data_IF_662925742454
#
_entry.id   IF_662925742454
#
_cell.length_a   1.000
_cell.length_b   1.000
_cell.length_c   1.000
_cell.angle_alpha   90.00
_cell.angle_beta   90.00
_cell.angle_gamma   90.00
#
_symmetry.space_group_name_H-M   'P 1'
#
loop_
_entity.id
_entity.type
_entity.pdbx_description
1 polymer ?
2 non-polymer ?
3 non-polymer ?
4 non-polymer ?
5 water ?
#
# COMPACT_ATOMS: atom_id res chain seq x y z
N UNK A 5 -27.84 -30.33 -31.47
CA UNK A 5 -27.32 -29.56 -32.60
C UNK A 5 -27.17 -28.08 -32.22
N UNK A 6 -25.95 -27.54 -32.38
CA UNK A 6 -25.61 -26.15 -32.07
C UNK A 6 -26.13 -25.18 -33.15
N UNK A 7 -26.41 -25.69 -34.38
CA UNK A 7 -26.87 -24.88 -35.51
C UNK A 7 -28.42 -24.79 -35.61
N UNK A 8 -29.10 -25.37 -34.63
CA UNK A 8 -30.55 -25.32 -34.53
C UNK A 8 -31.00 -24.08 -33.79
N UNK A 9 -32.30 -23.92 -33.59
CA UNK A 9 -32.87 -22.77 -32.92
C UNK A 9 -33.47 -21.74 -33.88
N UNK A 10 -34.09 -20.69 -33.31
CA UNK A 10 -34.73 -19.63 -34.07
C UNK A 10 -33.72 -18.66 -34.71
N UNK A 11 -34.23 -17.76 -35.56
CA UNK A 11 -33.50 -16.71 -36.27
C UNK A 11 -33.56 -15.39 -35.48
N UNK A 12 -34.32 -15.38 -34.37
CA UNK A 12 -34.45 -14.18 -33.55
C UNK A 12 -33.37 -14.25 -32.47
N UNK A 14 -31.13 -13.96 -29.23
CA UNK A 14 -31.40 -14.02 -27.81
C UNK A 14 -30.18 -14.48 -27.07
N UNK A 15 -29.86 -13.86 -25.92
CA UNK A 15 -28.72 -14.32 -25.10
C UNK A 15 -29.29 -14.96 -23.84
N UNK A 16 -28.92 -16.23 -23.53
CA UNK A 16 -29.40 -16.93 -22.34
C UNK A 16 -28.37 -16.91 -21.20
N UNK A 17 -27.09 -16.91 -21.56
CA UNK A 17 -26.01 -16.89 -20.59
C UNK A 17 -24.69 -16.52 -21.24
N UNK A 18 -23.75 -15.99 -20.45
CA UNK A 18 -22.39 -15.64 -20.86
C UNK A 18 -21.45 -16.41 -19.95
N UNK A 19 -20.46 -17.07 -20.57
CA UNK A 19 -19.46 -17.93 -19.92
C UNK A 19 -18.04 -17.37 -20.07
N UNK A 20 -17.17 -17.61 -19.10
CA UNK A 20 -15.77 -17.19 -19.20
C UNK A 20 -14.98 -18.36 -19.62
N UNK A 21 -14.16 -18.22 -20.68
CA UNK A 21 -13.30 -19.29 -21.17
C UNK A 21 -11.93 -19.08 -20.61
N UNK A 22 -11.48 -20.00 -19.75
CA UNK A 22 -10.17 -19.92 -19.12
C UNK A 22 -9.60 -21.32 -19.00
N UNK A 23 -8.60 -21.63 -19.83
CA UNK A 23 -7.90 -22.93 -19.86
C UNK A 23 -7.24 -23.26 -18.51
N UNK A 24 -6.76 -22.22 -17.80
CA UNK A 24 -6.08 -22.30 -16.51
C UNK A 24 -7.09 -22.26 -15.32
N UNK A 25 -8.37 -22.59 -15.55
CA UNK A 25 -9.38 -22.57 -14.49
C UNK A 25 -9.98 -23.94 -14.23
N UNK A 26 -10.40 -24.15 -12.96
CA UNK A 26 -11.05 -25.36 -12.46
C UNK A 26 -12.42 -25.58 -13.17
N UNK A 27 -13.09 -24.45 -13.51
CA UNK A 27 -14.32 -24.41 -14.30
C UNK A 27 -13.89 -23.67 -15.57
N UNK A 28 -13.38 -24.40 -16.58
CA UNK A 28 -12.84 -23.71 -17.78
C UNK A 28 -13.91 -23.01 -18.63
N UNK A 29 -15.19 -23.43 -18.54
CA UNK A 29 -16.37 -22.82 -19.18
C UNK A 29 -17.33 -22.51 -18.02
N UNK A 30 -17.14 -21.31 -17.43
CA UNK A 30 -17.86 -20.86 -16.23
C UNK A 30 -18.92 -19.81 -16.52
N UNK A 31 -20.19 -20.06 -16.10
CA UNK A 31 -21.29 -19.10 -16.21
C UNK A 31 -21.01 -17.94 -15.28
N UNK A 32 -20.92 -16.72 -15.83
CA UNK A 32 -20.54 -15.48 -15.13
C UNK A 32 -21.57 -14.34 -15.31
N UNK A 33 -21.58 -13.38 -14.37
CA UNK A 33 -22.48 -12.22 -14.33
C UNK A 33 -21.79 -10.92 -14.71
N UNK A 34 -20.50 -11.01 -15.01
CA UNK A 34 -19.65 -9.91 -15.47
C UNK A 34 -18.50 -10.51 -16.24
N UNK A 35 -17.80 -9.66 -17.00
CA UNK A 35 -16.61 -10.00 -17.74
C UNK A 35 -15.64 -8.86 -17.55
N UNK A 36 -14.33 -9.16 -17.58
CA UNK A 36 -13.25 -8.17 -17.46
C UNK A 36 -12.58 -8.00 -18.78
N UNK A 37 -11.94 -6.85 -18.98
CA UNK A 37 -11.15 -6.58 -20.19
C UNK A 37 -10.11 -7.69 -20.44
N UNK A 38 -9.90 -8.03 -21.70
CA UNK A 38 -8.98 -9.07 -22.11
C UNK A 38 -9.53 -10.49 -22.01
N UNK A 39 -10.70 -10.69 -21.38
CA UNK A 39 -11.29 -12.02 -21.22
C UNK A 39 -11.98 -12.53 -22.48
N UNK A 40 -11.93 -13.85 -22.68
CA UNK A 40 -12.63 -14.49 -23.75
C UNK A 40 -13.92 -15.02 -23.20
N UNK A 41 -15.04 -14.55 -23.74
CA UNK A 41 -16.36 -15.00 -23.26
C UNK A 41 -17.06 -15.79 -24.35
N UNK A 42 -17.91 -16.75 -23.91
CA UNK A 42 -18.73 -17.53 -24.80
C UNK A 42 -20.12 -17.04 -24.58
N UNK A 43 -20.78 -16.55 -25.64
CA UNK A 43 -22.12 -16.03 -25.54
C UNK A 43 -23.05 -17.12 -26.06
N UNK A 44 -23.96 -17.55 -25.18
CA UNK A 44 -24.89 -18.63 -25.45
C UNK A 44 -26.31 -18.08 -25.59
N UNK A 45 -27.05 -18.66 -26.54
CA UNK A 45 -28.42 -18.23 -26.81
C UNK A 45 -28.99 -18.82 -28.09
N UNK A 46 -29.45 -17.93 -29.00
CA UNK A 46 -30.10 -18.28 -30.26
C UNK A 46 -29.97 -17.19 -31.31
N UNK A 47 -30.15 -17.55 -32.58
CA UNK A 47 -30.14 -16.66 -33.75
C UNK A 47 -28.83 -16.00 -34.12
N UNK A 48 -27.70 -16.55 -33.66
CA UNK A 48 -26.37 -16.01 -33.90
C UNK A 48 -25.84 -16.28 -35.32
N UNK A 49 -26.48 -17.20 -36.10
CA UNK A 49 -26.02 -17.46 -37.47
C UNK A 49 -26.15 -16.18 -38.28
N UNK A 50 -25.08 -15.82 -38.98
CA UNK A 50 -24.99 -14.58 -39.74
C UNK A 50 -24.62 -13.36 -38.90
N UNK A 51 -24.03 -13.56 -37.71
CA UNK A 51 -23.60 -12.45 -36.83
C UNK A 51 -22.57 -11.59 -37.57
N UNK A 52 -22.76 -10.25 -37.57
CA UNK A 52 -21.86 -9.34 -38.28
C UNK A 52 -21.06 -8.45 -37.34
N UNK A 53 -21.66 -7.94 -36.24
CA UNK A 53 -20.96 -7.08 -35.31
C UNK A 53 -21.32 -7.40 -33.89
N UNK A 54 -20.35 -7.16 -32.99
CA UNK A 54 -20.45 -7.28 -31.55
C UNK A 54 -19.88 -6.00 -31.01
N UNK A 55 -20.70 -5.26 -30.29
CA UNK A 55 -20.28 -4.05 -29.61
C UNK A 55 -20.33 -4.31 -28.14
N UNK A 56 -19.24 -4.00 -27.42
CA UNK A 56 -19.22 -4.13 -25.96
C UNK A 56 -19.01 -2.76 -25.43
N UNK A 57 -19.96 -2.23 -24.65
CA UNK A 57 -19.95 -0.85 -24.12
C UNK A 57 -19.78 0.13 -25.31
N UNK A 58 -20.43 -0.20 -26.45
CA UNK A 58 -20.44 0.57 -27.70
C UNK A 58 -19.18 0.45 -28.53
N UNK A 59 -18.21 -0.39 -28.10
CA UNK A 59 -16.92 -0.56 -28.78
C UNK A 59 -16.96 -1.83 -29.67
N UNK A 60 -16.65 -1.68 -30.96
CA UNK A 60 -16.64 -2.80 -31.91
C UNK A 60 -15.52 -3.79 -31.55
N UNK A 61 -15.93 -5.01 -31.17
CA UNK A 61 -15.06 -6.10 -30.76
C UNK A 61 -15.00 -7.13 -31.83
N UNK A 62 -13.77 -7.42 -32.30
CA UNK A 62 -13.51 -8.44 -33.31
C UNK A 62 -13.95 -9.80 -32.81
N UNK A 63 -14.54 -10.58 -33.67
CA UNK A 63 -14.94 -11.96 -33.35
C UNK A 63 -14.66 -12.75 -34.56
N UNK A 64 -14.27 -14.01 -34.37
CA UNK A 64 -13.98 -14.93 -35.46
C UNK A 64 -15.32 -15.53 -35.94
N UNK A 65 -15.76 -15.26 -37.18
CA UNK A 65 -17.06 -15.83 -37.64
C UNK A 65 -17.09 -17.36 -37.74
N UNK A 66 -15.94 -18.04 -37.89
CA UNK A 66 -15.88 -19.50 -37.99
C UNK A 66 -16.22 -20.17 -36.64
N UNK A 67 -16.08 -19.44 -35.52
CA UNK A 67 -16.42 -19.95 -34.17
C UNK A 67 -17.91 -19.73 -33.86
N UNK A 68 -18.65 -19.07 -34.78
CA UNK A 68 -20.08 -18.81 -34.59
C UNK A 68 -20.96 -20.02 -35.00
N UNK A 69 -21.79 -20.50 -34.06
CA UNK A 69 -22.87 -21.49 -34.27
C UNK A 69 -24.17 -20.73 -33.95
N UNK A 70 -25.34 -21.25 -34.32
CA UNK A 70 -26.57 -20.48 -34.12
C UNK A 70 -26.90 -20.24 -32.62
N UNK A 71 -26.35 -21.09 -31.72
CA UNK A 71 -26.62 -21.00 -30.28
C UNK A 71 -25.42 -20.50 -29.45
N UNK A 72 -24.24 -20.40 -30.05
CA UNK A 72 -23.04 -20.02 -29.32
C UNK A 72 -21.96 -19.42 -30.21
N UNK A 73 -21.24 -18.44 -29.66
CA UNK A 73 -20.08 -17.84 -30.30
C UNK A 73 -19.10 -17.31 -29.26
N UNK A 74 -17.83 -17.11 -29.68
CA UNK A 74 -16.78 -16.60 -28.80
C UNK A 74 -16.35 -15.20 -29.16
N UNK A 75 -16.17 -14.36 -28.16
CA UNK A 75 -15.67 -13.01 -28.41
C UNK A 75 -14.75 -12.62 -27.25
N UNK A 76 -13.65 -11.97 -27.61
CA UNK A 76 -12.74 -11.40 -26.65
C UNK A 76 -13.19 -9.98 -26.31
N UNK A 77 -13.21 -9.64 -25.01
CA UNK A 77 -13.51 -8.29 -24.50
C UNK A 77 -12.21 -7.50 -24.70
N UNK A 78 -12.11 -6.80 -25.84
CA UNK A 78 -10.98 -6.01 -26.28
C UNK A 78 -10.49 -5.07 -25.15
N UNK A 79 -9.15 -4.96 -25.02
CA UNK A 79 -8.49 -4.16 -23.96
C UNK A 79 -8.87 -2.69 -24.03
N UNK A 80 -9.32 -2.22 -25.21
CA UNK A 80 -9.66 -0.82 -25.44
C UNK A 80 -11.13 -0.50 -25.17
N UNK A 81 -11.94 -1.51 -24.74
CA UNK A 81 -13.36 -1.27 -24.38
C UNK A 81 -13.43 -0.29 -23.19
N UNK A 82 -14.15 0.85 -23.30
CA UNK A 82 -14.26 1.76 -22.15
C UNK A 82 -15.20 1.20 -21.07
N UNK A 83 -14.95 1.53 -19.79
CA UNK A 83 -15.76 1.08 -18.67
C UNK A 83 -16.32 2.32 -17.97
N UNK A 84 -15.59 2.88 -16.98
CA UNK A 84 -16.02 4.06 -16.22
C UNK A 84 -16.09 5.32 -17.11
N UNK A 85 -15.37 5.31 -18.26
CA UNK A 85 -15.39 6.41 -19.23
C UNK A 85 -16.28 6.12 -20.46
N UNK A 86 -17.07 5.01 -20.42
CA UNK A 86 -18.00 4.70 -21.50
C UNK A 86 -19.23 5.56 -21.36
N UNK A 87 -19.85 5.94 -22.48
CA UNK A 87 -21.08 6.74 -22.51
C UNK A 87 -22.17 5.98 -21.76
N UNK A 88 -22.86 6.67 -20.85
CA UNK A 88 -23.92 6.11 -19.99
C UNK A 88 -24.94 5.31 -20.80
N UNK A 89 -25.28 5.76 -22.01
CA UNK A 89 -26.26 5.09 -22.87
C UNK A 89 -25.76 3.73 -23.41
N UNK A 90 -24.45 3.44 -23.39
CA UNK A 90 -23.97 2.16 -23.93
C UNK A 90 -23.27 1.36 -22.86
N UNK A 91 -22.98 1.98 -21.71
CA UNK A 91 -22.26 1.33 -20.63
C UNK A 91 -23.00 0.13 -20.12
N UNK A 92 -22.24 -0.96 -19.94
CA UNK A 92 -22.70 -2.27 -19.50
C UNK A 92 -23.69 -2.87 -20.49
N UNK A 93 -23.35 -2.84 -21.77
CA UNK A 93 -24.22 -3.47 -22.76
C UNK A 93 -23.40 -4.32 -23.73
N UNK A 94 -24.07 -5.30 -24.31
CA UNK A 94 -23.54 -6.10 -25.41
C UNK A 94 -24.57 -5.94 -26.51
N UNK A 95 -24.17 -5.42 -27.67
CA UNK A 95 -25.09 -5.27 -28.81
C UNK A 95 -24.61 -6.14 -29.95
N UNK A 96 -25.53 -6.94 -30.52
CA UNK A 96 -25.25 -7.85 -31.64
C UNK A 96 -25.92 -7.35 -32.88
N UNK A 97 -25.22 -7.40 -34.02
CA UNK A 97 -25.83 -6.93 -35.26
C UNK A 97 -25.66 -7.99 -36.31
N UNK A 98 -26.73 -8.25 -37.07
CA UNK A 98 -26.75 -9.10 -38.26
C UNK A 98 -27.58 -8.39 -39.33
N UNK A 99 -27.71 -8.97 -40.53
CA UNK A 99 -28.47 -8.30 -41.58
C UNK A 99 -29.98 -8.17 -41.20
N UNK A 100 -30.57 -9.27 -40.74
CA UNK A 100 -31.97 -9.28 -40.27
C UNK A 100 -32.32 -8.50 -38.99
N UNK A 101 -31.36 -7.91 -38.29
CA UNK A 101 -31.65 -7.16 -37.08
C UNK A 101 -30.58 -7.06 -36.02
N UNK A 102 -30.93 -6.46 -34.87
CA UNK A 102 -30.02 -6.28 -33.76
C UNK A 102 -30.66 -6.66 -32.42
N UNK A 103 -29.80 -6.88 -31.44
CA UNK A 103 -30.15 -7.35 -30.12
C UNK A 103 -29.27 -6.68 -29.08
N UNK A 104 -29.87 -6.04 -28.03
CA UNK A 104 -29.13 -5.40 -26.93
C UNK A 104 -29.37 -6.14 -25.63
N UNK A 105 -28.29 -6.38 -24.92
CA UNK A 105 -28.25 -7.14 -23.69
C UNK A 105 -27.44 -6.41 -22.61
N UNK A 106 -28.06 -6.22 -21.43
CA UNK A 106 -27.45 -5.61 -20.25
C UNK A 106 -26.51 -6.60 -19.61
N UNK A 107 -25.23 -6.26 -19.48
CA UNK A 107 -24.20 -7.13 -18.91
C UNK A 107 -23.06 -6.26 -18.37
N UNK A 108 -22.61 -6.54 -17.14
CA UNK A 108 -21.57 -5.76 -16.48
C UNK A 108 -20.16 -6.02 -17.07
N UNK A 109 -19.46 -4.94 -17.43
CA UNK A 109 -18.11 -4.99 -18.01
C UNK A 109 -17.19 -4.25 -17.06
N UNK A 110 -16.11 -4.92 -16.62
CA UNK A 110 -15.17 -4.38 -15.66
C UNK A 110 -13.79 -4.32 -16.23
N UNK A 111 -12.92 -3.56 -15.57
CA UNK A 111 -11.50 -3.63 -15.94
C UNK A 111 -10.89 -4.68 -15.01
N UNK A 112 -9.58 -4.67 -14.80
CA UNK A 112 -8.91 -5.63 -13.91
C UNK A 112 -9.43 -5.47 -12.48
N UNK A 113 -9.38 -6.55 -11.67
CA UNK A 113 -9.81 -6.44 -10.26
C UNK A 113 -9.05 -5.30 -9.54
N UNK A 114 -9.69 -4.55 -8.63
CA UNK A 114 -8.97 -3.47 -7.95
C UNK A 114 -7.88 -3.97 -6.99
N UNK A 115 -6.96 -3.07 -6.67
CA UNK A 115 -5.87 -3.33 -5.75
C UNK A 115 -5.61 -2.12 -4.85
N UNK A 116 -5.35 -2.37 -3.55
CA UNK A 116 -4.96 -1.35 -2.58
C UNK A 116 -3.55 -1.67 -2.22
N UNK A 117 -2.63 -0.76 -2.49
CA UNK A 117 -1.23 -1.00 -2.19
C UNK A 117 -0.72 -0.14 -1.05
N UNK A 118 -1.42 0.98 -0.75
CA UNK A 118 -0.97 1.92 0.26
C UNK A 118 -2.13 2.78 0.81
N UNK A 119 -2.08 3.08 2.12
CA UNK A 119 -3.00 4.00 2.82
C UNK A 119 -2.13 5.15 3.31
N UNK A 120 -2.44 6.42 2.96
CA UNK A 120 -1.64 7.58 3.33
C UNK A 120 -1.35 7.68 4.85
N UNK A 121 -2.37 7.44 5.72
CA UNK A 121 -2.19 7.55 7.16
C UNK A 121 -2.96 6.40 7.78
N UNK A 122 -2.21 5.46 8.38
CA UNK A 122 -2.76 4.24 8.99
C UNK A 122 -3.12 4.40 10.46
N UNK A 124 -5.11 7.56 11.79
CA UNK A 124 -5.66 8.94 11.80
C UNK A 124 -6.61 9.19 12.96
N UNK A 125 -7.00 10.46 13.16
CA UNK A 125 -8.04 10.80 14.15
C UNK A 125 -9.35 10.71 13.45
N UNK A 126 -10.44 10.56 14.22
CA UNK A 126 -11.79 10.55 13.67
C UNK A 126 -12.02 11.86 12.88
N UNK A 127 -12.60 11.73 11.68
CA UNK A 127 -12.93 12.84 10.79
C UNK A 127 -11.81 13.32 9.90
N UNK A 128 -10.59 12.80 10.08
CA UNK A 128 -9.43 13.21 9.28
C UNK A 128 -9.41 12.53 7.90
N UNK A 129 -8.84 13.20 6.88
CA UNK A 129 -8.77 12.60 5.54
C UNK A 129 -7.78 11.46 5.48
N UNK A 130 -8.14 10.45 4.67
CA UNK A 130 -7.34 9.28 4.35
C UNK A 130 -7.25 9.24 2.81
N UNK A 131 -6.08 8.89 2.25
CA UNK A 131 -5.92 8.66 0.81
C UNK A 131 -5.49 7.22 0.67
N UNK A 132 -6.24 6.44 -0.10
CA UNK A 132 -5.94 5.04 -0.32
C UNK A 132 -5.47 4.89 -1.78
N UNK A 133 -4.27 4.36 -2.00
CA UNK A 133 -3.65 4.18 -3.32
C UNK A 133 -3.72 2.74 -3.77
N UNK A 134 -3.60 2.58 -5.08
CA UNK A 134 -3.54 1.30 -5.75
C UNK A 134 -3.89 1.44 -7.22
N UNK A 135 -4.79 0.58 -7.71
CA UNK A 135 -5.23 0.54 -9.10
C UNK A 135 -6.62 0.01 -9.18
N UNK A 136 -7.37 0.53 -10.14
CA UNK A 136 -8.73 0.12 -10.46
C UNK A 136 -9.76 0.52 -9.46
N UNK A 137 -9.43 1.56 -8.66
CA UNK A 137 -10.23 2.08 -7.56
C UNK A 137 -11.21 3.13 -8.04
N UNK A 138 -11.86 2.83 -9.19
CA UNK A 138 -12.85 3.70 -9.81
C UNK A 138 -14.16 3.47 -9.17
N UNK A 139 -14.95 4.55 -9.05
CA UNK A 139 -16.33 4.52 -8.54
C UNK A 139 -16.49 3.69 -7.27
N UNK A 140 -15.67 3.98 -6.25
CA UNK A 140 -15.78 3.27 -4.96
C UNK A 140 -17.10 3.67 -4.33
N UNK A 141 -17.93 2.68 -3.99
CA UNK A 141 -19.26 2.89 -3.41
C UNK A 141 -19.29 2.61 -1.90
N UNK A 142 -18.37 1.79 -1.42
CA UNK A 142 -18.36 1.40 -0.04
C UNK A 142 -16.95 1.21 0.44
N UNK A 143 -16.66 1.71 1.65
CA UNK A 143 -15.39 1.53 2.36
C UNK A 143 -15.74 1.01 3.71
N UNK A 144 -15.17 -0.14 4.06
CA UNK A 144 -15.42 -0.78 5.36
C UNK A 144 -14.13 -0.80 6.16
N UNK A 145 -14.22 -0.36 7.42
CA UNK A 145 -13.09 -0.25 8.34
C UNK A 145 -13.13 -1.36 9.41
N UNK A 146 -11.94 -1.76 9.94
CA UNK A 146 -11.91 -2.78 11.03
C UNK A 146 -13.00 -2.56 12.07
N UNK A 147 -13.74 -3.61 12.36
CA UNK A 147 -14.87 -3.55 13.27
C UNK A 147 -16.18 -3.41 12.54
N UNK A 148 -16.16 -3.57 11.19
CA UNK A 148 -17.35 -3.49 10.33
C UNK A 148 -17.98 -2.09 10.38
N UNK A 149 -17.14 -1.07 10.30
CA UNK A 149 -17.59 0.32 10.24
C UNK A 149 -17.71 0.65 8.76
N UNK A 150 -18.95 0.77 8.29
CA UNK A 150 -19.30 0.95 6.88
C UNK A 150 -19.45 2.45 6.55
N UNK A 151 -18.78 2.87 5.47
CA UNK A 151 -18.84 4.23 4.93
C UNK A 151 -19.25 4.12 3.46
N UNK A 152 -20.37 4.80 3.09
CA UNK A 152 -20.90 4.86 1.73
C UNK A 152 -20.96 6.31 1.23
N UNK A 153 -20.80 7.28 2.15
CA UNK A 153 -20.85 8.71 1.83
C UNK A 153 -19.48 9.38 1.92
N UNK A 154 -19.26 10.39 1.09
CA UNK A 154 -18.02 11.15 1.07
C UNK A 154 -16.79 10.43 0.55
N UNK A 155 -16.97 9.42 -0.34
CA UNK A 155 -15.88 8.71 -1.01
C UNK A 155 -15.68 9.36 -2.37
N UNK A 156 -14.49 9.92 -2.62
CA UNK A 156 -14.13 10.57 -3.88
C UNK A 156 -13.10 9.69 -4.54
N UNK A 157 -13.42 9.16 -5.74
CA UNK A 157 -12.50 8.27 -6.44
C UNK A 157 -11.83 8.94 -7.60
N UNK A 158 -10.57 8.54 -7.85
CA UNK A 158 -9.83 8.98 -9.00
C UNK A 158 -10.54 8.46 -10.26
N UNK A 159 -10.63 9.32 -11.30
CA UNK A 159 -11.23 8.95 -12.60
C UNK A 159 -10.42 7.81 -13.20
N UNK A 160 -9.09 7.81 -12.94
CA UNK A 160 -8.15 6.81 -13.44
C UNK A 160 -7.94 5.62 -12.46
N UNK A 161 -8.70 5.63 -11.36
CA UNK A 161 -8.69 4.62 -10.32
C UNK A 161 -7.38 4.33 -9.60
N UNK A 162 -6.45 5.31 -9.55
CA UNK A 162 -5.16 5.15 -8.86
C UNK A 162 -5.29 5.40 -7.33
N UNK A 163 -6.38 6.04 -6.91
CA UNK A 163 -6.65 6.36 -5.52
C UNK A 163 -8.10 6.68 -5.31
N UNK A 164 -8.52 6.74 -4.04
CA UNK A 164 -9.78 7.25 -3.55
C UNK A 164 -9.50 7.99 -2.22
N UNK A 166 -11.37 9.34 1.54
CA UNK A 166 -12.46 9.13 2.52
C UNK A 166 -12.01 9.62 3.91
N UNK A 167 -12.93 10.15 4.72
CA UNK A 167 -12.60 10.56 6.08
C UNK A 167 -12.71 9.39 7.02
N UNK A 169 -13.99 7.36 9.88
CA UNK A 169 -15.24 7.35 10.67
C UNK A 169 -14.97 7.07 12.16
N UNK A 170 -16.01 7.24 12.98
CA UNK A 170 -15.98 6.89 14.40
C UNK A 170 -16.17 5.38 14.56
N UNK A 171 -15.78 4.85 15.72
CA UNK A 171 -15.96 3.45 16.11
C UNK A 171 -15.09 2.39 15.45
N UNK A 172 -13.99 2.78 14.80
CA UNK A 172 -13.11 1.78 14.16
C UNK A 172 -12.43 1.00 15.29
N UNK A 173 -12.40 -0.34 15.13
CA UNK A 173 -11.83 -1.24 16.11
C UNK A 173 -10.36 -0.93 16.37
N UNK A 174 -9.99 -0.90 17.65
CA UNK A 174 -8.64 -0.67 18.15
C UNK A 174 -7.71 -1.85 17.82
N UNK A 175 -8.31 -3.01 17.52
CA UNK A 175 -7.62 -4.22 17.08
C UNK A 175 -7.02 -4.02 15.67
N UNK A 176 -7.63 -3.11 14.92
CA UNK A 176 -7.22 -2.78 13.57
C UNK A 176 -7.39 -3.92 12.59
N UNK A 177 -6.74 -3.77 11.44
CA UNK A 177 -6.81 -4.78 10.40
C UNK A 177 -6.81 -4.15 9.04
N UNK A 178 -7.41 -4.85 8.07
CA UNK A 178 -7.51 -4.35 6.70
C UNK A 178 -8.67 -3.39 6.52
N UNK A 179 -8.63 -2.58 5.47
CA UNK A 179 -9.85 -1.89 5.05
C UNK A 179 -10.33 -2.70 3.85
N UNK A 180 -11.63 -2.64 3.56
CA UNK A 180 -12.23 -3.34 2.42
C UNK A 180 -13.01 -2.34 1.62
N UNK A 181 -12.97 -2.45 0.27
CA UNK A 181 -13.72 -1.56 -0.62
C UNK A 181 -14.44 -2.34 -1.70
N UNK A 182 -15.49 -1.73 -2.23
CA UNK A 182 -16.31 -2.14 -3.34
C UNK A 182 -16.46 -0.97 -4.28
N UNK A 183 -16.04 -1.20 -5.50
CA UNK A 183 -16.11 -0.22 -6.59
C UNK A 183 -16.65 -0.91 -7.83
N UNK A 184 -16.66 -0.17 -8.95
CA UNK A 184 -17.17 -0.65 -10.24
C UNK A 184 -16.38 -1.90 -10.72
N UNK A 185 -15.09 -2.02 -10.35
CA UNK A 185 -14.28 -3.16 -10.79
C UNK A 185 -14.25 -4.32 -9.82
N UNK A 186 -15.00 -4.22 -8.74
CA UNK A 186 -15.13 -5.29 -7.74
C UNK A 186 -14.70 -4.92 -6.33
N UNK A 187 -14.17 -5.91 -5.62
CA UNK A 187 -13.71 -5.75 -4.24
C UNK A 187 -12.21 -5.81 -4.06
N UNK A 188 -11.71 -5.17 -2.98
CA UNK A 188 -10.30 -5.17 -2.64
C UNK A 188 -10.06 -4.91 -1.15
N UNK A 189 -9.03 -5.57 -0.62
CA UNK A 189 -8.51 -5.44 0.71
C UNK A 189 -7.20 -4.73 0.69
N UNK A 190 -6.97 -3.93 1.70
CA UNK A 190 -5.70 -3.31 1.94
C UNK A 190 -4.82 -4.28 2.70
N UNK A 191 -3.51 -4.01 2.90
CA UNK A 191 -2.75 -4.81 3.86
C UNK A 191 -3.37 -4.59 5.27
N UNK A 192 -3.30 -5.58 6.16
CA UNK A 192 -3.93 -5.62 7.50
C UNK A 192 -3.21 -4.75 8.58
N UNK A 193 -2.85 -3.52 8.22
CA UNK A 193 -2.06 -2.63 9.08
C UNK A 193 -2.80 -1.32 9.44
N UNK A 194 -4.10 -1.24 9.19
CA UNK A 194 -4.81 0.01 9.48
C UNK A 194 -5.27 0.04 10.94
N UNK A 195 -5.05 1.17 11.60
CA UNK A 195 -5.42 1.44 13.01
C UNK A 195 -4.95 0.29 13.93
N UNK A 196 -3.71 -0.15 13.73
CA UNK A 196 -3.10 -1.27 14.43
C UNK A 196 -2.45 -0.83 15.76
N UNK A 197 -3.30 -0.46 16.74
CA UNK A 197 -2.85 0.04 18.03
C UNK A 197 -2.21 -1.07 18.88
N UNK A 198 -2.52 -2.35 18.60
CA UNK A 198 -1.93 -3.44 19.39
C UNK A 198 -0.41 -3.63 19.16
N UNK A 199 0.11 -3.12 18.04
CA UNK A 199 1.53 -3.20 17.74
C UNK A 199 2.36 -2.01 18.18
N UNK A 200 1.73 -1.01 18.88
CA UNK A 200 2.38 0.23 19.31
C UNK A 200 3.55 -0.04 20.27
N UNK A 201 4.73 0.52 19.93
CA UNK A 201 5.98 0.42 20.72
C UNK A 201 6.17 1.68 21.54
N UNK A 202 5.90 2.85 20.90
CA UNK A 202 6.02 4.16 21.53
C UNK A 202 5.17 5.21 20.83
N UNK A 203 4.32 5.91 21.59
CA UNK A 203 3.51 7.02 21.10
C UNK A 203 3.79 8.28 21.95
N UNK A 204 4.61 8.16 23.02
CA UNK A 204 5.01 9.27 23.91
C UNK A 204 3.82 9.81 24.71
N UNK A 205 2.72 9.03 24.80
CA UNK A 205 1.50 9.44 25.51
C UNK A 205 1.01 8.34 26.45
N UNK A 206 1.88 7.37 26.73
CA UNK A 206 1.56 6.27 27.63
C UNK A 206 1.69 4.86 27.06
N UNK A 207 1.76 4.71 25.71
CA UNK A 207 1.96 3.37 25.17
C UNK A 207 3.47 3.28 24.95
N UNK A 208 4.11 2.40 25.73
CA UNK A 208 5.55 2.24 25.73
C UNK A 208 6.21 3.36 26.51
N UNK A 209 7.54 3.30 26.68
CA UNK A 209 8.25 4.36 27.41
C UNK A 209 9.49 4.81 26.68
N UNK A 210 9.74 6.13 26.69
CA UNK A 210 10.94 6.72 26.10
C UNK A 210 12.14 6.42 27.00
N UNK A 211 13.22 5.97 26.39
CA UNK A 211 14.46 5.68 27.08
C UNK A 211 15.44 6.80 26.85
N UNK A 212 15.96 7.36 27.94
CA UNK A 212 16.91 8.46 27.93
C UNK A 212 18.03 8.23 28.95
N UNK A 213 19.29 8.49 28.53
CA UNK A 213 20.49 8.32 29.34
C UNK A 213 21.66 9.22 28.83
N UNK A 214 22.51 9.64 29.76
CA UNK A 214 23.67 10.47 29.42
C UNK A 214 23.31 11.91 29.13
N UNK A 215 24.31 12.69 28.66
CA UNK A 215 24.15 14.12 28.37
C UNK A 215 24.78 14.50 27.00
N UNK A 216 24.94 13.49 26.11
CA UNK A 216 25.50 13.65 24.75
C UNK A 216 24.66 14.63 23.91
N UNK A 217 25.33 15.40 23.02
CA UNK A 217 24.69 16.40 22.14
C UNK A 217 23.61 15.76 21.25
N UNK A 218 23.82 14.50 20.79
CA UNK A 218 22.87 13.76 19.95
C UNK A 218 21.64 13.25 20.73
N UNK A 220 18.37 12.89 22.56
CA UNK A 220 17.11 13.63 22.78
C UNK A 220 16.59 13.19 24.16
N UNK A 221 16.46 14.13 25.10
CA UNK A 221 16.00 13.82 26.46
C UNK A 221 14.48 13.73 26.48
N UNK A 222 13.90 13.19 27.57
CA UNK A 222 12.45 13.05 27.76
C UNK A 222 11.75 14.41 27.87
N UNK A 223 12.50 15.42 28.27
CA UNK A 223 12.05 16.80 28.42
C UNK A 223 12.19 17.57 27.11
N UNK A 224 12.63 16.91 26.05
CA UNK A 224 12.91 17.59 24.77
C UNK A 224 11.93 17.19 23.63
N UNK A 225 10.71 16.74 23.99
CA UNK A 225 9.68 16.42 22.99
C UNK A 225 8.84 17.66 22.69
N UNK A 226 7.89 17.53 21.75
CA UNK A 226 6.97 18.60 21.32
C UNK A 226 5.54 18.08 21.46
N UNK A 227 4.58 18.95 21.70
CA UNK A 227 3.19 18.53 21.92
C UNK A 227 2.17 19.45 21.27
N UNK A 228 2.61 20.62 20.73
CA UNK A 228 1.70 21.52 20.04
C UNK A 228 1.09 20.81 18.82
N UNK A 229 -0.18 21.12 18.46
CA UNK A 229 -0.90 20.53 17.32
C UNK A 229 -0.32 21.05 16.02
N UNK A 230 0.35 20.15 15.27
CA UNK A 230 0.97 20.52 14.00
C UNK A 230 0.56 19.57 12.89
N UNK A 231 0.48 20.11 11.68
CA UNK A 231 0.09 19.37 10.50
C UNK A 231 -1.32 19.66 10.06
N UNK A 232 -1.58 19.59 8.76
CA UNK A 232 -2.89 19.83 8.17
C UNK A 232 -3.47 18.53 7.67
N UNK A 233 -4.75 18.28 7.96
CA UNK A 233 -5.42 17.05 7.54
C UNK A 233 -5.23 16.01 8.61
N UNK A 234 -4.07 15.33 8.61
CA UNK A 234 -3.69 14.43 9.70
C UNK A 234 -2.82 15.27 10.63
N UNK A 235 -3.38 15.58 11.78
CA UNK A 235 -2.83 16.44 12.83
C UNK A 235 -2.12 15.57 13.86
N UNK A 236 -1.06 16.11 14.48
CA UNK A 236 -0.31 15.42 15.53
C UNK A 236 -1.23 14.93 16.65
N UNK A 237 -0.85 13.79 17.24
CA UNK A 237 -1.54 13.15 18.36
C UNK A 237 -0.65 13.22 19.61
N UNK A 238 -1.09 13.98 20.60
CA UNK A 238 -0.34 14.15 21.84
C UNK A 238 1.08 14.66 21.64
N UNK A 239 2.01 14.10 22.40
CA UNK A 239 3.42 14.40 22.31
C UNK A 239 4.08 13.57 21.19
N UNK A 240 5.17 14.05 20.62
CA UNK A 240 5.86 13.35 19.55
C UNK A 240 7.31 13.80 19.59
N UNK A 241 8.16 13.19 18.78
CA UNK A 241 9.56 13.56 18.78
C UNK A 241 9.91 14.46 17.61
N UNK A 242 10.64 15.56 17.87
CA UNK A 242 11.23 16.47 16.89
C UNK A 242 12.70 16.06 16.72
N UNK A 243 13.17 15.85 15.47
CA UNK A 243 14.58 15.52 15.27
C UNK A 243 15.08 16.01 13.89
N UNK A 244 16.26 16.66 13.86
CA UNK A 244 17.09 17.02 15.02
C UNK A 244 16.44 18.18 15.79
N UNK A 245 16.86 18.35 17.06
CA UNK A 245 16.39 19.43 17.95
C UNK A 245 16.94 20.78 17.52
N UNK A 246 16.28 21.86 17.99
CA UNK A 246 16.69 23.22 17.68
C UNK A 246 18.14 23.46 18.13
N UNK A 247 18.48 23.04 19.39
CA UNK A 247 19.81 23.17 20.02
C UNK A 247 20.95 22.45 19.26
N UNK A 248 20.60 21.41 18.46
CA UNK A 248 21.55 20.61 17.68
C UNK A 248 21.84 21.23 16.29
N UNK A 249 21.06 22.25 15.88
CA UNK A 249 21.21 22.90 14.57
C UNK A 249 22.32 23.99 14.58
N UNK A 250 23.03 24.17 13.44
CA UNK A 250 22.93 23.42 12.17
C UNK A 250 23.68 22.10 12.30
N UNK A 251 23.17 21.04 11.65
CA UNK A 251 23.80 19.72 11.72
C UNK A 251 24.88 19.63 10.63
N UNK A 252 26.14 19.35 11.09
CA UNK A 252 27.41 19.23 10.34
C UNK A 252 27.25 18.62 8.96
N UNK A 253 27.96 19.18 7.99
CA UNK A 253 27.96 18.82 6.58
C UNK A 253 28.11 17.31 6.34
N UNK A 254 28.98 16.60 7.11
CA UNK A 254 29.14 15.15 6.97
C UNK A 254 29.42 14.48 8.32
N UNK A 255 28.34 14.22 9.07
CA UNK A 255 28.36 13.60 10.39
C UNK A 255 27.24 12.56 10.51
N UNK A 256 27.37 11.65 11.50
CA UNK A 256 26.40 10.60 11.80
C UNK A 256 26.05 10.57 13.30
N UNK A 257 24.87 9.97 13.67
CA UNK A 257 24.33 9.91 15.04
C UNK A 257 24.16 11.39 15.54
N UNK A 258 23.67 12.27 14.64
CA UNK A 258 23.50 13.71 14.87
C UNK A 258 22.40 14.00 15.93
N UNK A 259 21.36 13.15 15.96
CA UNK A 259 20.23 13.18 16.89
C UNK A 259 19.78 11.77 17.15
N UNK A 260 19.41 11.43 18.39
CA UNK A 260 18.93 10.09 18.70
C UNK A 260 17.80 10.08 19.74
N UNK A 261 16.81 9.19 19.50
CA UNK A 261 15.64 8.99 20.35
C UNK A 261 15.39 7.48 20.43
N UNK A 262 15.07 6.98 21.63
CA UNK A 262 14.91 5.55 21.88
C UNK A 262 13.70 5.20 22.74
N UNK A 263 13.41 3.90 22.80
CA UNK A 263 12.47 3.25 23.70
C UNK A 263 13.28 2.96 24.98
N UNK A 264 12.62 2.57 26.10
CA UNK A 264 13.32 2.28 27.36
C UNK A 264 14.29 1.07 27.20
N UNK A 265 13.90 0.13 26.33
CA UNK A 265 14.70 -1.05 26.00
C UNK A 265 14.74 -2.11 27.07
N UNK A 266 15.97 -2.63 27.34
CA UNK A 266 16.23 -3.70 28.31
C UNK A 266 15.44 -3.45 29.59
N UNK A 267 14.51 -4.35 29.87
CA UNK A 267 13.67 -4.27 31.07
C UNK A 267 12.19 -4.01 30.91
N UNK A 268 11.79 -2.84 30.38
CA UNK A 268 10.36 -2.47 30.34
C UNK A 268 9.67 -2.61 28.97
N UNK A 269 10.42 -2.59 27.85
CA UNK A 269 9.85 -2.76 26.50
C UNK A 269 9.09 -4.10 26.40
N UNK A 270 7.95 -4.16 25.68
CA UNK A 270 7.19 -5.43 25.61
C UNK A 270 7.90 -6.55 24.87
N UNK A 271 7.42 -7.79 25.07
CA UNK A 271 7.86 -8.93 24.27
C UNK A 271 7.16 -8.71 22.92
N UNK A 272 7.95 -8.56 21.84
CA UNK A 272 7.41 -8.31 20.51
C UNK A 272 6.54 -9.45 20.00
N UNK A 273 6.64 -10.64 20.62
CA UNK A 273 5.82 -11.79 20.28
C UNK A 273 4.37 -11.63 20.78
N UNK A 274 4.09 -10.55 21.53
CA UNK A 274 2.76 -10.26 22.08
C UNK A 274 2.03 -9.15 21.27
N UNK A 275 2.62 -8.72 20.13
CA UNK A 275 2.09 -7.62 19.34
C UNK A 275 1.22 -8.04 18.18
N UNK A 276 0.77 -9.30 18.18
CA UNK A 276 -0.14 -9.82 17.16
C UNK A 276 0.49 -10.28 15.86
N UNK A 277 1.82 -10.28 15.76
CA UNK A 277 2.49 -10.76 14.56
C UNK A 277 3.01 -12.17 14.87
N UNK A 278 2.49 -13.25 14.23
CA UNK A 278 2.97 -14.59 14.57
C UNK A 278 4.45 -14.79 14.21
N UNK A 279 5.17 -15.60 15.00
CA UNK A 279 6.60 -15.89 14.81
C UNK A 279 6.93 -16.35 13.37
N UNK A 280 6.04 -17.16 12.78
CA UNK A 280 6.17 -17.73 11.45
C UNK A 280 5.95 -16.71 10.29
N UNK A 281 5.59 -15.44 10.58
CA UNK A 281 5.34 -14.44 9.53
C UNK A 281 6.62 -14.06 8.77
N UNK A 282 6.64 -14.18 7.43
CA UNK A 282 7.84 -13.74 6.66
C UNK A 282 8.12 -12.24 6.78
N UNK A 283 9.40 -11.86 6.68
CA UNK A 283 9.90 -10.48 6.81
C UNK A 283 9.28 -9.54 5.74
N UNK A 284 8.79 -10.07 4.61
CA UNK A 284 8.14 -9.22 3.61
C UNK A 284 6.66 -8.97 3.96
N UNK A 285 6.13 -9.68 5.00
CA UNK A 285 4.72 -9.61 5.44
C UNK A 285 4.52 -8.96 6.81
N UNK A 286 5.56 -8.35 7.38
CA UNK A 286 5.44 -7.60 8.63
C UNK A 286 6.42 -6.44 8.58
N UNK A 287 6.13 -5.37 9.34
CA UNK A 287 6.89 -4.13 9.24
C UNK A 287 6.91 -3.31 10.50
N UNK A 288 7.67 -2.21 10.42
CA UNK A 288 7.67 -1.14 11.38
C UNK A 288 6.91 -0.02 10.68
N UNK A 289 5.98 0.60 11.38
CA UNK A 289 5.27 1.77 10.91
C UNK A 289 5.49 2.86 11.89
N UNK A 290 5.38 4.11 11.43
CA UNK A 290 5.44 5.33 12.23
C UNK A 290 4.84 6.42 11.37
N UNK A 291 4.37 7.50 11.98
CA UNK A 291 3.84 8.62 11.23
C UNK A 291 4.94 9.69 11.20
N UNK A 292 5.08 10.37 10.06
CA UNK A 292 6.13 11.38 9.91
C UNK A 292 5.48 12.70 9.49
N UNK A 293 6.09 13.80 9.89
CA UNK A 293 5.66 15.13 9.51
C UNK A 293 6.92 15.95 9.15
N UNK A 294 7.00 16.35 7.88
CA UNK A 294 8.11 17.13 7.31
C UNK A 294 7.46 18.45 6.78
N UNK A 295 7.29 19.48 7.64
CA UNK A 295 6.57 20.69 7.20
C UNK A 295 7.24 21.45 6.03
N UNK A 296 8.57 21.60 6.05
CA UNK A 296 9.29 22.29 4.98
C UNK A 296 10.05 21.28 4.10
N UNK A 297 10.32 21.58 2.81
CA UNK A 297 10.93 20.55 1.95
C UNK A 297 12.30 20.09 2.43
N UNK A 298 12.51 18.78 2.33
CA UNK A 298 13.72 18.04 2.69
C UNK A 298 14.31 17.37 1.45
N UNK A 299 15.57 17.70 1.13
CA UNK A 299 16.31 17.15 -0.01
C UNK A 299 17.81 17.36 0.18
N UNK A 300 18.60 16.90 -0.82
CA UNK A 300 20.07 17.03 -0.95
C UNK A 300 20.87 16.26 0.12
N UNK A 301 20.49 16.35 1.42
CA UNK A 301 21.21 15.67 2.51
C UNK A 301 20.33 15.46 3.73
N UNK A 302 20.72 14.46 4.52
CA UNK A 302 20.04 14.05 5.74
C UNK A 302 19.25 12.78 5.51
N UNK A 303 19.21 11.90 6.54
CA UNK A 303 18.42 10.65 6.50
C UNK A 303 18.18 10.08 7.90
N UNK A 304 17.07 9.31 8.03
CA UNK A 304 16.66 8.64 9.27
C UNK A 304 17.09 7.20 9.33
N UNK A 305 17.74 6.82 10.45
CA UNK A 305 18.18 5.45 10.67
C UNK A 305 17.31 4.84 11.76
N UNK A 306 16.46 3.87 11.35
CA UNK A 306 15.61 3.11 12.27
C UNK A 306 16.51 2.04 12.84
N UNK A 307 16.74 2.06 14.15
CA UNK A 307 17.64 1.12 14.81
C UNK A 307 16.85 0.03 15.56
N UNK A 308 17.00 -1.20 15.09
CA UNK A 308 16.36 -2.39 15.67
C UNK A 308 16.87 -2.71 17.06
N UNK A 309 18.13 -2.27 17.34
CA UNK A 309 18.89 -2.40 18.60
C UNK A 309 19.77 -1.13 18.80
N UNK A 310 20.35 -0.98 19.99
CA UNK A 310 21.19 0.16 20.32
C UNK A 310 22.58 0.14 19.65
N UNK A 311 23.13 -1.04 19.38
CA UNK A 311 24.44 -1.22 18.78
C UNK A 311 24.74 -0.66 17.39
N UNK A 312 24.53 0.66 17.18
CA UNK A 312 24.85 1.35 15.94
C UNK A 312 25.73 2.60 16.22
N UNK A 313 26.79 2.78 15.41
CA UNK A 313 27.71 3.91 15.56
C UNK A 313 27.21 5.12 14.79
N UNK A 314 26.49 4.87 13.71
CA UNK A 314 26.00 5.91 12.82
C UNK A 314 26.71 5.85 11.49
N UNK A 315 25.94 5.92 10.41
CA UNK A 315 26.48 5.88 9.05
C UNK A 315 26.52 4.50 8.44
N UNK A 316 25.98 3.48 9.16
CA UNK A 316 25.91 2.11 8.68
C UNK A 316 24.87 1.95 7.60
N UNK A 317 25.04 0.92 6.80
CA UNK A 317 24.13 0.50 5.74
C UNK A 317 24.17 -1.01 5.78
N UNK A 318 24.39 -1.58 7.00
CA UNK A 318 24.66 -3.01 7.10
C UNK A 318 23.78 -3.89 8.01
N UNK A 319 23.49 -3.57 9.27
CA UNK A 319 22.83 -4.60 10.07
C UNK A 319 21.30 -4.45 10.21
N UNK A 320 20.74 -4.78 11.43
CA UNK A 320 19.31 -4.73 11.79
C UNK A 320 18.87 -3.27 11.97
N UNK A 321 18.94 -2.51 10.87
CA UNK A 321 18.59 -1.10 10.77
C UNK A 321 18.09 -0.79 9.35
N UNK A 322 17.55 0.41 9.15
CA UNK A 322 17.08 0.83 7.84
C UNK A 322 17.23 2.35 7.71
N UNK A 323 17.75 2.80 6.56
CA UNK A 323 17.96 4.21 6.29
C UNK A 323 16.88 4.75 5.39
N UNK A 324 16.00 5.56 5.96
CA UNK A 324 14.91 6.17 5.25
C UNK A 324 15.41 7.49 4.63
N UNK A 325 15.51 7.54 3.29
CA UNK A 325 15.97 8.72 2.54
C UNK A 325 14.80 9.07 1.63
N UNK A 326 13.78 9.80 2.14
CA UNK A 326 12.53 9.98 1.37
C UNK A 326 12.60 10.97 0.21
N UNK A 327 13.75 11.67 0.08
CA UNK A 327 13.97 12.63 -0.98
C UNK A 327 14.65 11.97 -2.20
N UNK A 328 14.96 10.65 -2.10
CA UNK A 328 15.49 9.83 -3.20
C UNK A 328 14.45 8.78 -3.60
N UNK A 329 13.74 9.07 -4.69
CA UNK A 329 12.62 8.27 -5.21
C UNK A 329 13.10 7.12 -6.15
N UNK A 330 13.64 7.44 -7.34
CA UNK A 330 14.17 6.43 -8.27
C UNK A 330 15.60 6.85 -8.63
N UNK A 331 16.40 7.06 -7.58
CA UNK A 331 17.77 7.54 -7.70
C UNK A 331 17.79 9.00 -8.11
N UNK A 332 16.62 9.67 -7.95
CA UNK A 332 16.39 11.06 -8.32
C UNK A 332 15.98 11.87 -7.11
N UNK A 333 16.63 13.02 -6.92
CA UNK A 333 16.33 13.96 -5.84
C UNK A 333 14.97 14.59 -6.15
N UNK A 334 14.01 14.36 -5.25
CA UNK A 334 12.66 14.93 -5.28
C UNK A 334 12.39 15.48 -3.86
N UNK A 335 12.29 16.81 -3.69
CA UNK A 335 12.04 17.34 -2.34
C UNK A 335 10.88 16.63 -1.65
N UNK A 336 11.09 16.29 -0.37
CA UNK A 336 10.11 15.59 0.46
C UNK A 336 9.43 16.55 1.42
N UNK A 337 8.10 16.63 1.32
CA UNK A 337 7.28 17.51 2.13
C UNK A 337 5.91 16.89 2.37
N UNK A 338 5.39 17.05 3.60
CA UNK A 338 4.05 16.57 3.94
C UNK A 338 3.22 17.73 4.45
N UNK A 339 1.95 17.75 4.08
CA UNK A 339 0.93 18.70 4.51
C UNK A 339 0.57 18.36 5.98
N UNK A 340 0.52 17.08 6.29
CA UNK A 340 0.25 16.57 7.63
C UNK A 340 1.01 15.30 7.91
N UNK A 341 0.63 14.59 8.96
CA UNK A 341 1.27 13.34 9.35
C UNK A 341 0.89 12.24 8.35
N UNK A 342 1.94 11.50 7.88
CA UNK A 342 1.82 10.45 6.89
C UNK A 342 2.50 9.20 7.40
N UNK A 343 1.94 8.00 7.11
CA UNK A 343 2.53 6.75 7.58
C UNK A 343 3.73 6.32 6.70
N UNK A 344 4.76 5.82 7.35
CA UNK A 344 5.93 5.26 6.72
C UNK A 344 5.90 3.78 7.05
N UNK A 345 5.91 2.94 6.03
CA UNK A 345 5.96 1.52 6.27
C UNK A 345 7.34 1.00 5.91
N UNK A 346 7.98 0.30 6.85
CA UNK A 346 9.26 -0.29 6.58
C UNK A 346 9.17 -1.81 6.83
N UNK A 347 8.93 -2.61 5.75
CA UNK A 347 8.91 -4.08 5.92
C UNK A 347 10.22 -4.58 6.50
N UNK A 348 10.18 -5.65 7.30
CA UNK A 348 11.40 -6.19 7.89
C UNK A 348 12.33 -6.75 6.77
N UNK A 349 11.77 -6.99 5.58
CA UNK A 349 12.46 -7.44 4.37
C UNK A 349 13.39 -6.34 3.85
N UNK A 350 12.99 -5.05 3.99
CA UNK A 350 13.79 -3.92 3.53
C UNK A 350 15.02 -3.63 4.45
N UNK A 351 15.02 -4.16 5.70
CA UNK A 351 16.15 -4.04 6.62
C UNK A 351 17.36 -4.73 6.04
N UNK A 352 18.55 -4.15 6.22
CA UNK A 352 19.80 -4.66 5.67
C UNK A 352 20.09 -6.09 6.16
N UNK A 353 19.72 -6.43 7.43
CA UNK A 353 19.85 -7.79 7.99
C UNK A 353 18.99 -8.81 7.19
N UNK A 354 17.88 -8.38 6.57
CA UNK A 354 17.04 -9.28 5.78
C UNK A 354 17.61 -9.49 4.36
N UNK A 355 18.54 -8.60 3.96
CA UNK A 355 19.22 -8.59 2.66
C UNK A 355 20.65 -9.17 2.78
N UNK A 356 21.02 -9.66 3.99
CA UNK A 356 22.31 -10.26 4.30
C UNK A 356 22.57 -11.56 3.50
N UNK A 357 23.84 -11.98 3.46
CA UNK A 357 24.26 -13.15 2.70
C UNK A 357 24.17 -14.47 3.49
N UNK A 358 24.41 -14.45 4.82
CA UNK A 358 24.41 -15.67 5.65
C UNK A 358 23.20 -15.68 6.61
N UNK A 359 23.41 -15.23 7.86
CA UNK A 359 22.39 -15.21 8.91
C UNK A 359 21.22 -14.27 8.68
N UNK A 360 20.83 -14.09 7.39
CA UNK A 360 19.77 -13.22 6.92
C UNK A 360 18.41 -13.51 7.59
N UNK A 361 17.59 -12.46 7.73
CA UNK A 361 16.25 -12.54 8.31
C UNK A 361 15.28 -13.15 7.31
N UNK A 362 14.48 -14.15 7.75
CA UNK A 362 13.50 -14.82 6.88
C UNK A 362 12.05 -14.63 7.40
N UNK A 363 11.87 -14.68 8.74
CA UNK A 363 10.58 -14.51 9.42
C UNK A 363 10.72 -13.57 10.63
N UNK A 364 9.57 -13.24 11.29
CA UNK A 364 9.50 -12.38 12.48
C UNK A 364 10.16 -13.04 13.68
N UNK A 365 10.24 -14.38 13.70
CA UNK A 365 10.89 -15.12 14.79
C UNK A 365 12.37 -14.76 14.84
N UNK A 366 12.99 -14.54 13.64
CA UNK A 366 14.39 -14.13 13.45
C UNK A 366 14.59 -12.71 13.94
N UNK A 367 13.53 -11.89 13.87
CA UNK A 367 13.57 -10.52 14.35
C UNK A 367 13.52 -10.56 15.88
N UNK A 368 12.67 -11.43 16.49
CA UNK A 368 12.52 -11.50 17.95
C UNK A 368 13.77 -12.08 18.58
N UNK A 369 14.37 -13.12 17.93
CA UNK A 369 15.61 -13.78 18.33
C UNK A 369 16.72 -12.74 18.48
N UNK A 370 16.93 -11.90 17.42
CA UNK A 370 17.92 -10.83 17.36
C UNK A 370 17.73 -9.85 18.51
N UNK A 371 16.49 -9.42 18.79
CA UNK A 371 16.21 -8.46 19.87
C UNK A 371 16.39 -9.10 21.25
N UNK A 372 16.22 -10.43 21.37
CA UNK A 372 16.43 -11.11 22.64
C UNK A 372 17.93 -11.29 22.93
N UNK A 373 18.74 -11.48 21.84
CA UNK A 373 20.20 -11.67 21.91
C UNK A 373 20.98 -10.33 21.86
N UNK A 374 20.30 -9.20 21.55
CA UNK A 374 20.93 -7.87 21.50
C UNK A 374 21.43 -7.43 22.87
N UNK A 375 22.61 -6.76 22.92
CA UNK A 375 23.20 -6.25 24.16
C UNK A 375 22.27 -5.20 24.79
N UNK A 376 21.66 -4.34 23.94
CA UNK A 376 20.73 -3.29 24.36
C UNK A 376 19.54 -3.23 23.38
N UNK A 377 18.38 -3.74 23.83
CA UNK A 377 17.12 -3.88 23.06
C UNK A 377 16.35 -2.55 22.86
N UNK A 378 17.05 -1.40 22.94
CA UNK A 378 16.41 -0.10 22.72
C UNK A 378 16.10 0.04 21.24
N UNK A 379 14.80 0.18 20.93
CA UNK A 379 14.36 0.44 19.57
C UNK A 379 14.39 1.96 19.46
N UNK A 380 14.87 2.48 18.34
CA UNK A 380 14.95 3.92 18.20
C UNK A 380 15.36 4.45 16.85
N UNK A 381 15.61 5.77 16.78
CA UNK A 381 15.96 6.45 15.54
C UNK A 381 17.24 7.32 15.62
N UNK A 382 17.90 7.49 14.46
CA UNK A 382 19.03 8.40 14.32
C UNK A 382 18.77 9.41 13.22
N UNK A 383 19.05 10.70 13.48
CA UNK A 383 19.10 11.62 12.34
C UNK A 383 20.57 11.55 11.87
N UNK A 384 20.78 11.37 10.55
CA UNK A 384 22.10 11.23 9.98
C UNK A 384 22.30 12.12 8.77
N UNK A 385 23.49 12.77 8.68
CA UNK A 385 23.77 13.71 7.59
C UNK A 385 25.12 13.41 6.88
N UNK A 386 25.30 12.15 6.44
CA UNK A 386 26.51 11.69 5.74
C UNK A 386 26.24 11.38 4.26
N UNK A 387 27.31 11.46 3.42
CA UNK A 387 27.33 11.22 1.98
C UNK A 387 26.62 9.91 1.59
N UNK A 388 25.98 9.94 0.40
CA UNK A 388 25.19 8.83 -0.15
C UNK A 388 25.62 8.51 -1.58
N UNK A 389 25.55 7.22 -1.94
CA UNK A 389 25.76 6.66 -3.29
C UNK A 389 24.59 5.71 -3.51
N UNK A 390 23.83 5.89 -4.61
CA UNK A 390 22.60 5.17 -4.95
C UNK A 390 22.71 3.62 -4.86
N UNK A 391 23.94 3.07 -4.87
CA UNK A 391 24.19 1.61 -4.76
C UNK A 391 23.90 1.11 -3.33
N UNK A 392 24.23 1.92 -2.30
CA UNK A 392 24.04 1.62 -0.89
C UNK A 392 22.57 1.38 -0.57
N UNK A 393 21.68 1.93 -1.43
CA UNK A 393 20.26 1.79 -1.35
C UNK A 393 19.82 0.57 -2.20
N UNK A 394 20.26 0.52 -3.49
CA UNK A 394 19.89 -0.49 -4.50
C UNK A 394 21.02 -1.54 -4.80
N UNK A 395 21.34 -1.73 -6.09
CA UNK A 395 22.31 -2.68 -6.62
C UNK A 395 23.74 -2.24 -6.46
N UNK A 396 24.52 -3.05 -5.72
CA UNK A 396 25.93 -2.89 -5.28
C UNK A 396 26.98 -2.65 -6.41
N UNK A 397 26.57 -2.49 -7.68
CA UNK A 397 27.52 -2.25 -8.76
C UNK A 397 27.08 -1.11 -9.69
N UNK A 398 25.89 -1.23 -10.32
CA UNK A 398 25.34 -0.30 -11.33
C UNK A 398 25.25 1.16 -10.86
N UNK A 399 24.71 1.41 -9.66
CA UNK A 399 24.49 2.76 -9.16
C UNK A 399 25.63 3.31 -8.24
N UNK A 400 26.81 2.64 -8.22
CA UNK A 400 27.95 3.02 -7.38
C UNK A 400 28.54 4.41 -7.70
N UNK A 401 28.44 4.85 -8.97
CA UNK A 401 28.99 6.11 -9.47
C UNK A 401 28.15 7.35 -9.12
N UNK A 402 26.80 7.20 -8.99
CA UNK A 402 25.89 8.29 -8.67
C UNK A 402 26.09 8.72 -7.19
N UNK A 403 26.47 9.99 -6.96
CA UNK A 403 26.67 10.48 -5.60
C UNK A 403 25.74 11.66 -5.28
N UNK A 404 25.31 11.70 -4.01
CA UNK A 404 24.46 12.73 -3.42
C UNK A 404 25.21 13.22 -2.22
N UNK A 405 26.16 14.14 -2.44
CA UNK A 405 27.03 14.70 -1.41
C UNK A 405 26.24 15.37 -0.29
N UNK A 406 26.61 15.07 0.98
CA UNK A 406 25.94 15.65 2.14
C UNK A 406 26.36 17.08 2.34
N UNK A 407 25.42 17.92 2.83
CA UNK A 407 25.59 19.36 3.10
C UNK A 407 25.11 19.68 4.53
N UNK A 408 25.39 20.91 5.01
CA UNK A 408 24.92 21.36 6.33
C UNK A 408 23.39 21.45 6.27
N UNK A 409 22.68 21.09 7.37
CA UNK A 409 21.20 21.12 7.33
C UNK A 409 20.58 21.60 8.67
N UNK A 410 19.37 22.18 8.54
CA UNK A 410 18.58 22.66 9.67
C UNK A 410 17.09 22.21 9.47
N UNK A 411 16.91 21.05 8.79
CA UNK A 411 15.63 20.44 8.45
C UNK A 411 14.89 20.03 9.73
N UNK A 412 13.56 20.17 9.72
CA UNK A 412 12.73 19.81 10.85
C UNK A 412 11.92 18.60 10.48
N UNK A 413 12.06 17.50 11.26
CA UNK A 413 11.33 16.23 11.07
C UNK A 413 10.70 15.84 12.41
N UNK A 414 9.47 15.29 12.37
CA UNK A 414 8.69 14.84 13.53
C UNK A 414 8.17 13.41 13.32
N UNK A 415 8.36 12.54 14.32
CA UNK A 415 8.00 11.11 14.24
C UNK A 415 7.12 10.76 15.42
N UNK A 416 6.27 9.75 15.26
CA UNK A 416 5.32 9.31 16.30
C UNK A 416 4.81 7.92 16.00
N UNK A 417 4.13 7.30 16.99
CA UNK A 417 3.41 6.03 16.86
C UNK A 417 4.24 4.88 16.27
N UNK A 418 5.50 4.75 16.72
CA UNK A 418 6.36 3.64 16.32
C UNK A 418 5.61 2.36 16.67
N UNK A 419 5.53 1.44 15.72
CA UNK A 419 4.81 0.20 15.97
C UNK A 419 5.26 -0.92 15.05
N UNK A 420 4.92 -2.16 15.42
CA UNK A 420 5.10 -3.32 14.58
C UNK A 420 3.72 -3.59 13.97
N UNK A 421 3.66 -3.88 12.67
CA UNK A 421 2.38 -4.19 12.02
C UNK A 421 2.46 -5.43 11.12
N UNK A 422 1.32 -6.13 10.90
CA UNK A 422 1.30 -7.20 9.88
C UNK A 422 0.98 -6.60 8.50
N UNK A 423 1.60 -7.09 7.42
CA UNK A 423 1.30 -6.59 6.08
C UNK A 423 0.41 -7.55 5.30
N UNK A 424 0.01 -8.67 5.92
CA UNK A 424 -0.82 -9.71 5.30
C UNK A 424 -2.08 -9.08 4.70
N UNK A 425 -2.32 -9.39 3.45
CA UNK A 425 -3.46 -8.91 2.70
C UNK A 425 -4.43 -10.11 2.49
N UNK A 426 -5.70 -10.04 2.98
CA UNK A 426 -6.62 -11.15 2.75
C UNK A 426 -6.88 -11.34 1.27
N UNK A 427 -7.09 -12.58 0.84
CA UNK A 427 -7.33 -12.91 -0.56
C UNK A 427 -8.75 -12.56 -1.01
N UNK A 428 -8.87 -11.96 -2.21
CA UNK A 428 -10.14 -11.62 -2.82
C UNK A 428 -10.07 -12.00 -4.29
N UNK A 429 -10.74 -13.09 -4.68
CA UNK A 429 -10.79 -13.55 -6.07
C UNK A 429 -12.20 -13.56 -6.56
N UNK A 430 -12.39 -13.43 -7.88
CA UNK A 430 -13.69 -13.40 -8.55
C UNK A 430 -14.44 -14.70 -8.23
N UNK A 431 -13.73 -15.84 -8.36
CA UNK A 431 -14.22 -17.19 -8.13
C UNK A 431 -13.14 -18.04 -7.36
N UNK A 432 -13.31 -18.21 -6.01
CA UNK A 432 -12.35 -19.01 -5.23
C UNK A 432 -12.55 -20.53 -5.43
N UNK A 433 -11.50 -21.33 -5.08
CA UNK A 433 -11.46 -22.80 -5.18
C UNK A 433 -12.11 -23.48 -3.96
#
# INVERSE_FOLDING_TARGET
GDDDDDNGGSSVXNITGIYLEDAKSNVPDRLVDFARLGQLIRIEGEGFNGLKKVYINGYNCYFNPVFVSNKSFLVSVNSKVPTTEADENVRNTIRLVKDGGEYVYDFQIRAAAPSITKISNCXPNVGEPIIVYGSGLTEIAKVVFPGNVVVTEGIISDLDGEYFXVDXPAGVSEEGGSIFVEGSNGGAYSPAYFNYKKGLLLNFDGVGAQGAWGDSESXIQTTELESASIGEGNVSQGAYCRLPLERQLPVAAAKNRCAEVWTAGNGTDPDWLTLGVPAETPVAECAIQFEIYVPEPWSESGFLKICGQNGFNGGEWERDCYNYVPWLVDGKIVPFQTTGWQTVTVPFSEFYKSKASSGAWTTFADVTATRASASYANFGFYFENSDITLDKITGASSDKETEFLSKATSVKIYIDNWRVVPLTKPEYTDFPDEEEDAE
#
